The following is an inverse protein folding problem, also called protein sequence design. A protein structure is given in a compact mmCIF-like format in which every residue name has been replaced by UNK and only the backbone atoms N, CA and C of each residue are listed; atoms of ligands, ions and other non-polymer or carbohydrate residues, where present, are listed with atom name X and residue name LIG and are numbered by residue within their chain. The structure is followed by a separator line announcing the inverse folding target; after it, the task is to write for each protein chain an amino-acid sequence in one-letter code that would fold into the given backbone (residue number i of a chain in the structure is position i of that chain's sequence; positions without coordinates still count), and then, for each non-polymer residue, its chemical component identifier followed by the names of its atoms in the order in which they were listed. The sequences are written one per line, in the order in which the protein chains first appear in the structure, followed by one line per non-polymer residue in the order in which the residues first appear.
data_IF_230330654271
#
_entry.id   IF_230330654271
#
_cell.length_a   1.000
_cell.length_b   1.000
_cell.length_c   1.000
_cell.angle_alpha   90.00
_cell.angle_beta   90.00
_cell.angle_gamma   90.00
#
_symmetry.space_group_name_H-M   'P 1'
#
loop_
_entity.id
_entity.type
_entity.pdbx_description
1 polymer ?
#
# COMPACT_ATOMS: atom_id res chain seq x y z
N UNK A 1 -6.53 1.71 18.74
CA UNK A 1 -5.94 0.74 17.79
C UNK A 1 -7.19 0.43 16.55
N UNK A 2 -7.25 0.49 15.80
CA UNK A 2 -8.47 -0.54 14.79
C UNK A 2 -7.91 -1.64 14.00
N UNK A 3 -8.19 -2.90 14.14
CA UNK A 3 -7.87 -3.39 13.47
C UNK A 3 -8.27 -3.81 12.30
N UNK A 4 -7.54 -3.50 11.00
CA UNK A 4 -8.38 -4.33 9.83
C UNK A 4 -8.13 -6.06 9.67
N UNK A 5 -9.09 -6.52 9.28
CA UNK A 5 -9.56 -7.78 8.58
C UNK A 5 -8.97 -7.70 7.47
N UNK A 6 -9.22 -9.23 7.03
CA UNK A 6 -8.74 -9.62 5.68
C UNK A 6 -10.09 -8.97 4.54
N UNK A 7 -11.10 -9.68 5.06
CA UNK A 7 -12.35 -9.63 4.97
C UNK A 7 -12.67 -8.17 4.29
N UNK A 8 -12.31 -7.23 5.36
CA UNK A 8 -12.96 -5.54 5.01
C UNK A 8 -11.94 -5.05 4.10
N UNK A 9 -10.51 -5.84 4.09
CA UNK A 9 -9.41 -5.09 3.09
C UNK A 9 -9.75 -5.46 1.60
N UNK A 10 -10.23 -6.84 1.24
CA UNK A 10 -10.85 -7.40 0.35
C UNK A 10 -11.85 -5.98 -0.08
N UNK A 11 -12.84 -5.62 0.60
CA UNK A 11 -14.20 -5.15 0.25
C UNK A 11 -13.88 -3.96 -0.23
N UNK A 12 -12.90 -3.34 0.98
CA UNK A 12 -12.35 -2.09 0.47
C UNK A 12 -11.88 -1.37 -0.36
N UNK A 13 -11.41 -2.88 -1.25
CA UNK A 13 -10.47 -3.01 -2.64
C UNK A 13 -11.48 -3.07 -3.96
N UNK A 14 -12.76 -3.51 -3.59
CA UNK A 14 -13.76 -3.67 -4.46
C UNK A 14 -14.57 -2.41 -4.90
N UNK A 15 -14.79 -1.18 -3.75
CA UNK A 15 -15.32 -0.35 -3.28
C UNK A 15 -14.89 0.72 -4.23
N UNK A 16 -13.64 1.01 -3.33
CA UNK A 16 -13.06 2.45 -3.22
C UNK A 16 -12.57 2.71 -4.75
N UNK A 17 -12.80 4.10 -4.93
CA UNK A 17 -12.65 4.47 -5.93
C UNK A 17 -11.28 5.23 -5.83
N UNK A 18 -9.81 4.50 -6.13
CA UNK A 18 -8.83 4.95 -6.09
C UNK A 18 -8.16 6.01 -7.00
N UNK A 19 -7.50 7.22 -6.41
CA UNK A 19 -6.98 8.26 -7.31
C UNK A 19 -5.77 7.74 -8.67
N UNK A 20 -5.26 6.93 -8.07
CA UNK A 20 -3.97 6.30 -8.61
C UNK A 20 -4.45 4.43 -9.10
N UNK A 21 -3.63 3.62 -10.34
CA UNK A 21 -3.95 2.85 -10.25
C UNK A 21 -3.11 2.03 -9.59
N UNK A 22 -3.13 0.72 -9.44
CA UNK A 22 -1.70 -0.02 -9.03
C UNK A 22 -0.84 -0.26 -10.19
N UNK A 23 0.18 -0.70 -9.72
CA UNK A 23 1.93 -1.38 -10.37
C UNK A 23 1.61 -2.55 -10.57
N UNK A 24 0.84 -3.46 -9.85
CA UNK A 24 1.28 -4.65 -9.30
C UNK A 24 0.31 -5.66 -9.19
N UNK A 25 0.21 -6.68 -9.29
CA UNK A 25 -0.96 -7.44 -9.41
C UNK A 25 -1.62 -8.45 -7.83
N UNK A 26 -0.71 -8.20 -7.19
CA UNK A 26 -0.66 -8.74 -5.71
C UNK A 26 -0.78 -7.81 -4.47
N UNK A 27 -1.07 -8.24 -3.38
CA UNK A 27 -0.56 -7.09 -2.04
C UNK A 27 -0.67 -8.28 -0.82
N UNK A 28 0.11 -8.25 -0.13
CA UNK A 28 0.25 -8.78 1.16
C UNK A 28 -0.82 -7.98 1.94
N UNK A 29 -1.60 -9.08 2.49
CA UNK A 29 -2.49 -8.56 4.00
C UNK A 29 -1.41 -8.87 5.36
N UNK A 30 -0.47 -9.74 5.58
CA UNK A 30 0.31 -8.94 6.28
C UNK A 30 1.31 -8.16 6.55
N UNK A 31 1.95 -7.64 5.29
CA UNK A 31 2.64 -6.38 5.35
C UNK A 31 1.38 -5.19 5.45
N UNK A 32 0.02 -5.20 5.08
CA UNK A 32 -0.67 -4.04 5.19
C UNK A 32 -1.46 -4.13 6.39
N UNK A 33 -1.25 -4.78 7.53
CA UNK A 33 -1.54 -4.61 8.99
C UNK A 33 -0.36 -4.17 9.55
N UNK A 34 0.58 -4.61 9.23
CA UNK A 34 2.12 -3.57 9.85
C UNK A 34 2.13 -2.48 9.52
N UNK A 35 1.81 -2.04 8.67
CA UNK A 35 1.91 -0.66 7.96
C UNK A 35 0.87 0.15 8.20
N UNK A 36 -0.42 -0.67 8.73
CA UNK A 36 -1.26 0.13 9.21
C UNK A 36 -1.13 0.68 10.53
N UNK A 37 -1.25 -0.78 11.09
CA UNK A 37 -0.71 -0.31 12.87
C UNK A 37 0.00 1.18 12.98
N UNK A 38 1.08 0.99 11.98
CA UNK A 38 2.70 1.77 12.19
C UNK A 38 1.98 3.37 12.50
N UNK A 39 1.62 3.34 10.80
CA UNK A 39 0.23 4.83 10.53
C UNK A 39 -0.71 5.39 12.13
N UNK A 40 -1.32 4.15 12.36
CA UNK A 40 -2.25 4.48 13.66
C UNK A 40 -1.22 5.02 14.97
N UNK A 41 -0.05 4.69 14.82
CA UNK A 41 0.80 5.01 16.34
C UNK A 41 1.67 6.49 15.42
N UNK A 42 1.50 7.25 14.38
CA UNK A 42 2.20 8.65 14.11
C UNK A 42 3.13 8.17 13.40
N UNK A 43 3.48 6.87 13.05
CA UNK A 43 5.04 6.54 11.74
C UNK A 43 4.88 7.37 10.49
N UNK A 44 5.64 8.12 10.40
CA UNK A 44 5.62 8.72 8.69
C UNK A 44 6.93 7.58 8.04
N UNK A 45 6.14 7.18 6.49
CA UNK A 45 6.84 6.88 5.43
C UNK A 45 6.92 7.47 4.61
N UNK A 46 8.31 7.09 4.10
CA UNK A 46 8.70 7.57 2.27
C UNK A 46 7.08 7.89 1.50
N UNK A 47 7.61 8.81 1.05
CA UNK A 47 6.31 9.43 -0.34
C UNK A 47 6.18 8.20 -1.13
N UNK A 48 5.05 8.17 -2.28
CA UNK A 48 4.33 7.10 -2.72
C UNK A 48 5.19 7.62 -4.08
N UNK A 49 5.68 6.44 -4.76
CA UNK A 49 6.20 7.13 -5.97
C UNK A 49 5.59 6.81 -7.33
N UNK A 50 4.86 7.48 -8.01
CA UNK A 50 4.18 7.60 -8.63
C UNK A 50 4.36 8.11 -10.28
N UNK A 51 4.13 7.22 -11.47
CA UNK A 51 4.51 7.24 -12.45
C UNK A 51 3.27 7.27 -13.71
N UNK A 52 3.03 8.30 -14.07
CA UNK A 52 1.67 8.32 -15.32
C UNK A 52 0.80 7.92 -14.28
N UNK A 53 0.29 8.39 -13.63
CA UNK A 53 -1.16 8.28 -12.53
C UNK A 53 -1.05 6.76 -11.75
N UNK A 54 -0.02 6.10 -12.13
CA UNK A 54 0.26 4.24 -11.60
C UNK A 54 1.36 4.25 -10.40
N UNK A 55 0.95 3.79 -9.37
CA UNK A 55 1.78 3.46 -8.39
C UNK A 55 3.05 2.68 -8.91
N UNK A 56 4.71 3.28 -8.70
CA UNK A 56 5.50 2.09 -9.10
C UNK A 56 6.21 1.64 -7.31
N UNK A 57 6.18 2.46 -6.61
CA UNK A 57 6.14 1.89 -5.56
C UNK A 57 5.21 2.68 -3.67
N UNK A 58 4.87 2.00 -3.24
CA UNK A 58 4.27 2.65 -2.03
C UNK A 58 2.69 1.51 -2.09
N UNK A 59 1.98 1.22 -3.04
CA UNK A 59 1.33 0.33 -2.87
C UNK A 59 0.66 0.16 -1.65
N UNK A 60 1.22 -1.18 -0.52
CA UNK A 60 0.19 -1.18 0.84
C UNK A 60 0.51 0.36 1.60
N UNK A 61 0.91 1.09 1.32
CA UNK A 61 1.29 2.62 2.11
C UNK A 61 0.05 3.40 1.69
N UNK A 62 0.00 3.09 0.29
CA UNK A 62 -1.38 3.94 -0.11
C UNK A 62 -2.47 3.38 0.09
N UNK A 63 -2.76 2.22 0.21
CA UNK A 63 -4.00 1.34 0.93
C UNK A 63 -4.48 1.62 2.00
N UNK A 64 -3.22 1.88 3.23
CA UNK A 64 -3.18 1.93 4.54
C UNK A 64 -3.41 3.90 4.74
N UNK A 65 -2.89 4.77 3.57
CA UNK A 65 -3.43 5.70 3.75
C UNK A 65 -4.88 6.29 3.31
N UNK A 66 -5.35 5.58 2.64
CA UNK A 66 -6.67 5.58 1.94
C UNK A 66 -7.81 5.01 2.93
N UNK A 67 -7.57 3.51 3.89
CA UNK A 67 -7.84 2.94 4.92
C UNK A 67 -8.09 3.91 6.06
N UNK A 68 -7.48 5.03 6.10
CA UNK A 68 -6.74 5.90 7.27
C UNK A 68 -7.45 7.40 6.92
N UNK A 69 -8.04 7.88 6.10
CA UNK A 69 -8.31 8.92 5.44
C UNK A 69 -7.36 10.23 5.39
N UNK A 70 -6.00 9.41 5.51
CA UNK A 70 -4.98 10.45 5.23
C UNK A 70 -4.22 10.56 3.73
N UNK A 71 -3.90 11.78 3.76
CA UNK A 71 -2.99 12.41 2.49
C UNK A 71 -1.67 12.05 2.55
N UNK A 72 -1.17 10.77 1.50
CA UNK A 72 0.11 10.45 1.60
C UNK A 72 0.84 11.62 1.04
N UNK A 73 2.25 11.75 1.18
CA UNK A 73 3.04 12.59 1.03
C UNK A 73 3.21 11.40 -0.89
N UNK A 74 3.40 12.23 -1.74
CA UNK A 74 3.58 11.24 -3.84
C UNK A 74 5.03 12.17 -4.17
N UNK A 75 5.24 11.51 -4.98
CA UNK A 75 6.40 12.07 -5.98
C UNK A 75 5.98 11.60 -7.34
N UNK A 76 6.20 12.33 -8.40
CA UNK A 76 5.55 12.11 -9.60
C UNK A 76 6.55 11.63 -10.23
N UNK A 77 6.66 11.02 -10.67
CA UNK A 77 7.69 10.75 -12.50
C UNK A 77 7.16 11.19 -13.94
N UNK A 78 7.74 11.73 -14.88
CA UNK A 78 7.93 11.54 -16.11
C UNK A 78 7.43 10.40 -17.07
N UNK A 79 6.41 10.84 -18.32
CA UNK A 79 5.90 9.70 -18.89
C UNK A 79 6.70 8.55 -19.88
N UNK A 80 5.98 7.43 -20.47
CA UNK A 80 6.37 6.26 -20.65
C UNK A 80 5.01 5.42 -21.33
N UNK A 81 5.21 5.26 -22.50
CA UNK A 81 3.94 4.85 -23.25
C UNK A 81 3.73 3.55 -22.97
N UNK A 82 2.06 3.10 -23.30
CA UNK A 82 1.31 1.89 -23.92
C UNK A 82 1.93 0.45 -21.91
N UNK A 83 0.21 0.87 -20.98
CA UNK A 83 0.40 -0.12 -20.36
C UNK A 83 -0.79 -0.44 -19.73
N UNK A 84 -0.43 -2.19 -19.52
CA UNK A 84 -1.70 -2.70 -19.00
C UNK A 84 -2.57 -2.26 -18.18
N UNK A 85 -3.97 -1.64 -18.09
CA UNK A 85 -4.87 -1.24 -17.03
C UNK A 85 -5.13 -2.10 -15.99
N UNK A 86 -4.91 -2.37 -15.03
CA UNK A 86 -5.25 -3.50 -13.92
C UNK A 86 -5.76 -2.31 -12.84
N UNK A 87 -6.84 -2.60 -12.14
CA UNK A 87 -7.59 -2.11 -11.43
C UNK A 87 -7.17 -2.50 -10.04
N UNK A 88 -7.90 -1.78 -9.16
CA UNK A 88 -7.29 -2.57 -7.28
C UNK A 88 -8.18 -3.25 -7.43
N UNK A 89 -9.52 -3.54 -7.93
CA UNK A 89 -10.99 -4.68 -7.99
C UNK A 89 -10.48 -6.04 -8.70
N UNK A 90 -8.79 -6.06 -9.49
CA UNK A 90 -8.44 -7.55 -9.78
C UNK A 90 -7.20 -7.57 -9.39
N UNK A 91 -6.87 -7.20 -8.13
CA UNK A 91 -5.52 -7.45 -7.13
C UNK A 91 -5.82 -8.56 -6.63
N UNK A 92 -5.27 -9.48 -6.66
CA UNK A 92 -5.00 -10.71 -5.64
C UNK A 92 -4.66 -9.74 -4.19
N UNK A 93 -5.45 -9.95 -3.31
CA UNK A 93 -4.74 -9.78 -2.17
C UNK A 93 -4.29 -11.30 -1.27
N UNK A 94 -3.16 -11.17 -0.82
CA UNK A 94 -2.79 -12.56 -0.15
C UNK A 94 -2.59 -12.62 1.07
N UNK A 95 -2.34 -13.92 1.89
CA UNK A 95 -2.32 -14.40 3.43
C UNK A 95 -0.56 -14.46 3.13
N UNK A 96 0.19 -14.51 2.39
CA UNK A 96 1.44 -14.81 1.96
C UNK A 96 2.07 -13.42 2.79
N UNK A 97 3.04 -13.61 3.74
CA UNK A 97 4.24 -12.60 3.82
C UNK A 97 5.04 -12.64 2.84
N UNK A 98 6.05 -11.80 2.37
CA UNK A 98 6.89 -12.09 1.30
C UNK A 98 8.13 -11.28 2.13
N UNK A 99 8.05 -10.30 3.35
CA UNK A 99 9.14 -9.31 3.70
C UNK A 99 9.78 -11.33 4.66
N UNK A 100 11.25 -11.24 4.41
CA UNK A 100 12.05 -12.26 5.31
C UNK A 100 12.01 -11.31 6.57
N UNK A 101 12.60 -12.83 7.61
CA UNK A 101 12.76 -11.84 8.70
C UNK A 101 14.05 -10.81 8.81
N UNK A 102 14.64 -10.27 8.09
CA UNK A 102 15.83 -9.76 7.48
C UNK A 102 14.98 -8.20 7.42
N UNK A 103 13.79 -8.17 6.45
CA UNK A 103 13.73 -7.29 5.87
C UNK A 103 12.62 -6.48 7.15
N UNK A 104 12.04 -7.31 7.64
CA UNK A 104 10.88 -7.06 8.67
C UNK A 104 12.26 -6.02 10.05
N UNK A 105 12.92 -6.70 10.41
CA UNK A 105 14.01 -6.06 10.87
C UNK A 105 14.15 -4.99 10.45
N UNK A 106 15.01 -4.64 9.80
CA UNK A 106 15.26 -3.43 8.79
C UNK A 106 14.21 -2.09 8.75
N UNK A 107 13.05 -2.78 8.52
CA UNK A 107 11.62 -2.07 8.86
C UNK A 107 11.24 -1.55 9.81
N UNK A 108 11.50 -2.69 11.35
CA UNK A 108 11.33 -1.98 12.55
C UNK A 108 12.30 -0.79 12.82
N UNK A 109 13.86 -1.65 12.44
CA UNK A 109 14.85 -0.25 13.23
C UNK A 109 14.64 1.19 12.58
N UNK A 110 14.14 1.50 10.89
CA UNK A 110 13.49 2.75 10.41
C UNK A 110 12.45 3.35 11.19
N UNK A 111 11.25 2.32 11.70
CA UNK A 111 9.95 2.92 11.82
C UNK A 111 9.72 2.90 13.14
N UNK A 112 9.91 2.20 13.88
CA UNK A 112 9.74 1.59 16.01
C UNK A 112 10.93 1.96 16.56
N UNK A 113 10.59 3.15 16.54
CA UNK A 113 11.94 4.28 17.50
C UNK A 113 11.20 4.03 18.73
#
# INVERSE_FOLDING_TARGET
MIEITYEEVKEFLLETEFSYQPGQIEISFPILKRIHRRLQQGNSFNAIKIISGRIVDGHHRYICHQLLDLIPETITGGANSSQVKVTWKEINLTRVDYDDAHTRRLFAERYDK
#
